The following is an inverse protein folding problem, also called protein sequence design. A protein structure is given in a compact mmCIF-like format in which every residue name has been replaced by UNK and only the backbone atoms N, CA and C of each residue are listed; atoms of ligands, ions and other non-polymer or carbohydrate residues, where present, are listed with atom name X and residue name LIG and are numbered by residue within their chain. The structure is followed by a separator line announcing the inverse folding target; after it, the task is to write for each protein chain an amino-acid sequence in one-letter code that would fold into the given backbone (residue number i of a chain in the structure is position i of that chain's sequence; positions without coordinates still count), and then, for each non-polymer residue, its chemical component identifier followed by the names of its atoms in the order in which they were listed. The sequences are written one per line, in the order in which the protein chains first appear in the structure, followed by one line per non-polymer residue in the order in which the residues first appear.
data_IF_021758655711
#
_entry.id   IF_021758655711
#
_cell.length_a   1.000
_cell.length_b   1.000
_cell.length_c   1.000
_cell.angle_alpha   90.00
_cell.angle_beta   90.00
_cell.angle_gamma   90.00
#
_symmetry.space_group_name_H-M   'P 1'
#
loop_
_entity.id
_entity.type
_entity.pdbx_description
1 polymer ?
#
# COMPACT_ATOMS: atom_id res chain seq x y z
N UNK A 1 -15.11 -17.22 40.81
CA UNK A 1 -13.78 -16.46 41.28
C UNK A 1 -13.20 -15.16 40.73
N UNK A 2 -13.33 -13.98 41.73
CA UNK A 2 -13.38 -12.82 41.56
C UNK A 2 -11.81 -12.38 40.98
N UNK A 3 -11.64 -11.78 39.37
CA UNK A 3 -10.52 -11.90 39.24
C UNK A 3 -9.81 -10.56 40.06
N UNK A 4 -8.62 -10.25 40.82
CA UNK A 4 -8.51 -9.54 41.40
C UNK A 4 -7.80 -8.09 40.46
N UNK A 5 -8.44 -7.80 39.51
CA UNK A 5 -7.71 -6.81 38.47
C UNK A 5 -9.02 -5.76 37.91
N UNK A 6 -8.28 -4.47 37.98
CA UNK A 6 -9.57 -3.55 37.49
C UNK A 6 -10.00 -3.84 36.34
N UNK A 7 -11.60 -3.16 36.42
CA UNK A 7 -12.34 -3.72 35.17
C UNK A 7 -11.97 -3.04 34.36
N UNK A 8 -11.87 -4.24 32.99
CA UNK A 8 -10.83 -3.70 31.31
C UNK A 8 -9.30 -3.91 31.44
N UNK A 9 -8.78 -4.37 32.57
CA UNK A 9 -7.52 -4.35 32.68
C UNK A 9 -6.81 -5.90 32.12
N UNK A 10 -5.72 -6.14 31.43
CA UNK A 10 -4.95 -6.60 30.77
C UNK A 10 -5.28 -8.32 31.40
N UNK A 11 -5.32 -8.48 32.86
CA UNK A 11 -5.52 -9.59 33.14
C UNK A 11 -6.93 -10.18 32.75
N UNK A 12 -8.10 -9.15 33.37
CA UNK A 12 -9.02 -9.85 32.74
C UNK A 12 -10.02 -9.89 31.90
N UNK A 13 -9.22 -9.19 30.74
CA UNK A 13 -9.63 -9.32 29.17
C UNK A 13 -8.66 -10.38 28.78
N UNK A 14 -7.76 -10.66 28.89
CA UNK A 14 -6.99 -12.07 28.59
C UNK A 14 -8.07 -13.18 29.33
N UNK A 15 -8.43 -13.52 30.67
CA UNK A 15 -9.21 -14.68 31.04
C UNK A 15 -10.50 -14.80 30.94
N UNK A 16 -11.02 -13.82 30.29
CA UNK A 16 -12.48 -13.91 29.89
C UNK A 16 -12.43 -14.24 28.24
N UNK A 17 -11.16 -13.84 27.81
CA UNK A 17 -11.02 -13.85 26.46
C UNK A 17 -10.84 -15.34 26.04
N UNK A 18 -9.75 -16.28 27.30
CA UNK A 18 -9.62 -17.40 27.65
C UNK A 18 -10.71 -18.34 27.65
N UNK A 19 -11.68 -18.48 28.78
CA UNK A 19 -13.33 -19.13 28.86
C UNK A 19 -13.86 -19.21 27.34
N UNK A 20 -14.31 -17.48 26.76
CA UNK A 20 -14.60 -17.68 25.35
C UNK A 20 -13.93 -18.47 24.35
N UNK A 21 -12.80 -18.61 24.25
CA UNK A 21 -12.01 -19.85 23.38
C UNK A 21 -12.30 -20.64 24.14
N UNK A 22 -12.40 -21.50 24.96
CA UNK A 22 -12.75 -22.49 25.35
C UNK A 22 -14.19 -23.16 25.16
N UNK A 23 -15.27 -22.39 25.47
CA UNK A 23 -16.20 -22.50 25.19
C UNK A 23 -16.66 -22.73 23.52
N UNK A 24 -16.11 -21.89 22.72
CA UNK A 24 -16.20 -21.50 21.57
C UNK A 24 -15.75 -23.50 20.74
N UNK A 25 -14.79 -24.17 21.51
CA UNK A 25 -13.74 -25.10 20.87
C UNK A 25 -14.82 -26.13 21.28
N UNK A 26 -15.32 -25.75 22.48
CA UNK A 26 -16.18 -27.27 23.26
C UNK A 26 -17.41 -27.03 22.97
N UNK A 27 -17.95 -26.26 21.98
CA UNK A 27 -19.95 -26.32 21.55
C UNK A 27 -20.15 -25.92 20.14
N UNK A 28 -18.47 -25.77 19.26
CA UNK A 28 -18.59 -25.41 17.95
C UNK A 28 -19.05 -24.02 17.79
N UNK A 29 -19.09 -23.07 18.54
CA UNK A 29 -19.82 -21.86 18.51
C UNK A 29 -18.96 -20.98 17.89
N UNK A 30 -18.88 -20.53 16.80
CA UNK A 30 -18.34 -18.99 16.55
C UNK A 30 -18.46 -18.08 16.89
N UNK A 31 -16.85 -17.33 17.77
CA UNK A 31 -17.78 -16.36 18.37
C UNK A 31 -16.66 -15.15 17.67
N UNK A 32 -17.15 -14.09 17.57
CA UNK A 32 -16.42 -12.71 17.62
C UNK A 32 -16.16 -12.12 18.62
N UNK A 33 -15.23 -11.27 18.44
CA UNK A 33 -14.59 -10.58 19.60
C UNK A 33 -14.03 -9.50 19.25
N UNK A 34 -14.97 -7.72 19.32
CA UNK A 34 -15.07 -6.91 18.63
C UNK A 34 -14.03 -5.92 19.79
N UNK A 35 -13.14 -5.33 19.26
CA UNK A 35 -12.04 -4.24 19.87
C UNK A 35 -11.73 -3.08 19.13
N UNK A 36 -11.02 -2.53 19.67
CA UNK A 36 -10.77 -1.14 19.41
C UNK A 36 -8.72 -1.24 19.20
N UNK A 37 -8.80 -0.51 17.82
CA UNK A 37 -7.28 0.01 17.77
C UNK A 37 -7.25 1.25 18.57
N UNK A 38 -5.77 1.68 19.20
CA UNK A 38 -5.60 3.00 19.74
C UNK A 38 -4.99 3.90 18.63
N UNK A 39 -4.74 4.90 18.60
CA UNK A 39 -3.89 6.00 17.67
C UNK A 39 -2.94 5.69 17.22
N UNK A 40 -2.02 4.90 17.69
CA UNK A 40 -1.10 4.07 17.54
C UNK A 40 -0.85 2.88 16.90
N UNK A 41 -2.19 2.40 16.70
CA UNK A 41 -2.40 0.84 15.88
C UNK A 41 -2.03 0.14 16.52
N UNK A 42 -2.04 -0.03 17.91
CA UNK A 42 -1.68 -1.10 18.61
C UNK A 42 -3.55 -1.32 19.38
N UNK A 43 -4.04 -2.60 19.29
CA UNK A 43 -5.09 -3.25 19.82
C UNK A 43 -4.93 -2.68 21.49
N UNK A 44 -6.33 -2.12 21.30
CA UNK A 44 -6.83 -1.35 23.27
C UNK A 44 -7.23 -2.73 23.88
N UNK A 45 -6.15 -3.16 24.58
CA UNK A 45 -5.95 -4.39 24.88
C UNK A 45 -4.59 -4.91 24.18
N UNK A 46 -4.74 -6.28 25.99
CA UNK A 46 -2.93 -7.07 25.38
C UNK A 46 -2.99 -7.63 23.73
N UNK A 47 -2.01 -7.51 23.05
CA UNK A 47 -1.66 -8.57 22.45
C UNK A 47 -1.70 -9.90 22.19
N UNK A 48 -2.08 -10.34 23.17
CA UNK A 48 -2.17 -11.57 23.70
C UNK A 48 -3.68 -12.13 23.11
N UNK A 49 -4.37 -11.16 23.01
CA UNK A 49 -5.76 -11.41 22.08
C UNK A 49 -5.51 -12.31 21.12
N UNK A 50 -4.61 -11.45 20.12
CA UNK A 50 -4.25 -12.29 19.11
C UNK A 50 -3.12 -13.10 18.94
N UNK A 51 -3.17 -14.04 19.64
CA UNK A 51 -2.29 -15.03 20.64
C UNK A 51 -3.42 -16.06 20.61
N UNK A 52 -4.51 -15.99 20.90
CA UNK A 52 -5.44 -17.03 21.65
C UNK A 52 -6.63 -17.69 20.39
N UNK A 53 -7.27 -16.33 19.81
CA UNK A 53 -7.88 -16.27 18.62
C UNK A 53 -7.37 -17.13 17.46
N UNK A 54 -8.11 -17.50 16.60
CA UNK A 54 -7.75 -18.33 15.18
C UNK A 54 -7.53 -17.41 14.29
N UNK A 55 -8.12 -16.45 14.29
CA UNK A 55 -8.50 -15.39 13.14
C UNK A 55 -8.55 -13.36 13.65
N UNK A 56 -7.73 -13.23 13.00
CA UNK A 56 -7.45 -11.38 13.76
C UNK A 56 -8.07 -10.83 12.04
N UNK A 57 -9.08 -9.92 12.36
CA UNK A 57 -9.11 -9.24 11.06
C UNK A 57 -9.13 -7.82 11.53
N UNK A 58 -8.41 -6.71 10.70
CA UNK A 58 -7.92 -5.57 11.23
C UNK A 58 -9.27 -4.91 10.26
N UNK A 59 -10.15 -3.81 10.94
CA UNK A 59 -11.06 -2.87 10.11
C UNK A 59 -10.49 -1.59 9.77
N UNK A 60 -10.13 -1.57 8.23
CA UNK A 60 -9.18 -0.10 8.21
C UNK A 60 -10.17 0.88 7.44
N UNK A 61 -9.76 2.56 8.19
CA UNK A 61 -10.67 3.41 7.45
C UNK A 61 -10.23 4.62 7.49
N UNK A 62 -10.73 5.65 6.87
CA UNK A 62 -10.31 6.93 7.54
C UNK A 62 -11.64 7.60 8.12
N UNK A 63 -11.80 8.23 8.95
CA UNK A 63 -12.84 8.40 9.52
C UNK A 63 -13.94 9.27 8.88
N UNK A 64 -13.69 10.35 7.58
CA UNK A 64 -14.28 10.89 5.83
C UNK A 64 -14.32 9.91 4.54
N UNK A 65 -13.60 8.31 5.12
CA UNK A 65 -13.15 7.98 3.75
C UNK A 65 -14.77 7.00 3.80
N UNK A 66 -14.92 6.90 2.21
CA UNK A 66 -16.16 6.40 1.85
C UNK A 66 -16.03 4.85 1.57
N UNK A 67 -14.63 4.44 1.86
CA UNK A 67 -13.99 3.00 1.57
C UNK A 67 -13.97 2.58 3.25
N UNK A 68 -13.61 1.00 3.43
CA UNK A 68 -13.23 0.46 4.22
C UNK A 68 -12.77 -1.11 3.85
N UNK A 69 -11.21 -0.84 4.41
CA UNK A 69 -10.90 -1.92 4.17
C UNK A 69 -10.89 -3.06 5.40
N UNK A 70 -10.93 -4.49 4.92
CA UNK A 70 -11.44 -5.56 6.33
C UNK A 70 -9.80 -6.40 5.48
N UNK A 71 -8.97 -6.18 6.22
CA UNK A 71 -7.36 -6.87 6.47
C UNK A 71 -7.42 -8.34 7.57
N UNK A 72 -7.38 -9.47 6.79
CA UNK A 72 -6.83 -10.64 7.92
C UNK A 72 -5.52 -10.95 8.05
N UNK A 73 -5.02 -10.54 9.33
CA UNK A 73 -3.78 -10.28 9.88
C UNK A 73 -2.89 -11.55 10.27
N UNK A 74 -4.13 -12.48 10.81
CA UNK A 74 -3.99 -13.64 11.61
C UNK A 74 -5.11 -14.93 10.99
N UNK A 75 -5.02 -15.61 10.24
CA UNK A 75 -5.71 -16.75 9.93
C UNK A 75 -5.50 -18.16 10.09
N UNK A 76 -5.41 -18.85 11.30
CA UNK A 76 -5.03 -20.27 11.44
C UNK A 76 -5.26 -21.26 10.37
N UNK A 77 -6.56 -21.02 9.54
CA UNK A 77 -7.04 -22.45 8.45
C UNK A 77 -7.21 -21.68 7.09
N UNK A 78 -6.51 -20.69 7.19
CA UNK A 78 -6.40 -20.38 6.03
C UNK A 78 -5.21 -19.00 4.95
N UNK A 79 -5.56 -18.28 4.68
CA UNK A 79 -3.99 -17.11 3.57
C UNK A 79 -4.59 -16.16 4.85
N UNK A 80 -3.10 -15.55 4.96
CA UNK A 80 -3.11 -14.06 5.99
C UNK A 80 -2.67 -13.29 4.57
N UNK A 81 -3.31 -11.82 4.98
CA UNK A 81 -3.18 -10.21 4.13
C UNK A 81 -4.30 -10.11 3.24
N UNK A 82 -5.56 -11.36 3.12
CA UNK A 82 -6.46 -11.48 2.11
C UNK A 82 -6.88 -9.61 2.95
N UNK A 83 -7.85 -9.06 1.33
CA UNK A 83 -8.06 -7.86 1.86
C UNK A 83 -9.49 -8.10 0.87
N UNK A 84 -10.69 -7.48 1.63
CA UNK A 84 -11.71 -7.01 1.79
C UNK A 84 -11.90 -5.58 1.41
N UNK A 85 -12.41 -5.03 0.98
CA UNK A 85 -12.95 -3.24 0.18
C UNK A 85 -14.25 -3.70 -0.02
N UNK A 86 -14.78 -2.62 0.89
CA UNK A 86 -16.09 -2.79 1.08
C UNK A 86 -16.74 -0.65 0.82
N UNK A 87 -17.29 0.01 0.47
CA UNK A 87 -17.79 1.11 0.14
C UNK A 87 -19.26 1.55 1.54
N UNK A 88 -19.09 2.67 1.89
CA UNK A 88 -19.95 2.94 2.88
C UNK A 88 -21.20 3.42 2.48
N UNK A 89 -22.34 3.13 2.18
CA UNK A 89 -23.47 3.63 1.93
C UNK A 89 -24.78 3.86 2.82
N UNK A 90 -25.53 4.20 2.48
CA UNK A 90 -26.61 4.52 3.19
C UNK A 90 -27.24 3.43 3.99
N UNK A 91 -26.85 2.41 3.27
CA UNK A 91 -27.77 1.01 3.68
C UNK A 91 -26.56 0.24 4.60
N UNK A 92 -25.38 0.55 5.02
CA UNK A 92 -24.39 0.44 5.69
C UNK A 92 -23.44 -0.24 4.52
N UNK A 93 -22.30 -1.66 4.55
CA UNK A 93 -21.16 -2.08 4.09
C UNK A 93 -21.83 -2.78 2.76
N UNK A 94 -21.45 -1.94 1.17
CA UNK A 94 -21.20 -2.93 0.37
C UNK A 94 -20.06 -3.11 -0.18
N UNK A 95 -19.74 -4.76 -0.45
CA UNK A 95 -18.73 -5.17 -1.67
C UNK A 95 -18.18 -4.45 -2.31
N UNK A 96 -16.96 -4.00 -2.63
CA UNK A 96 -16.45 -3.87 -3.88
C UNK A 96 -16.12 -4.49 -4.43
N UNK A 97 -16.19 -4.76 -5.65
CA UNK A 97 -15.63 -6.25 -6.45
C UNK A 97 -14.52 -5.41 -7.09
N UNK A 98 -14.65 -4.56 -8.02
CA UNK A 98 -13.50 -3.99 -8.60
C UNK A 98 -12.31 -2.43 -7.80
N UNK A 99 -11.63 -2.81 -6.68
CA UNK A 99 -11.04 -2.02 -5.98
C UNK A 99 -10.43 -1.13 -6.80
N UNK A 100 -9.62 -1.38 -7.62
CA UNK A 100 -8.76 -0.65 -8.40
C UNK A 100 -9.42 0.34 -9.04
N UNK A 101 -10.68 -0.08 -9.68
CA UNK A 101 -11.57 1.25 -10.65
C UNK A 101 -12.08 2.18 -9.35
N UNK A 102 -11.98 2.03 -8.56
CA UNK A 102 -11.94 3.12 -7.18
C UNK A 102 -11.01 3.81 -6.56
N UNK A 103 -9.90 3.56 -6.76
CA UNK A 103 -8.44 4.03 -6.27
C UNK A 103 -8.05 4.63 -7.72
N UNK A 104 -8.55 4.30 -8.88
CA UNK A 104 -7.90 4.87 -10.09
C UNK A 104 -9.18 6.07 -10.34
N UNK A 105 -9.65 7.21 -9.50
CA UNK A 105 -10.70 7.91 -9.60
C UNK A 105 -9.65 9.18 -9.89
N UNK A 106 -9.33 9.39 -11.25
CA UNK A 106 -8.55 10.20 -11.29
C UNK A 106 -8.91 11.66 -11.59
N UNK A 107 -8.28 12.59 -11.82
CA UNK A 107 -8.77 13.90 -12.52
C UNK A 107 -8.29 13.56 -13.70
N UNK A 108 -9.39 14.58 -14.81
CA UNK A 108 -9.77 14.28 -16.31
C UNK A 108 -8.27 14.73 -16.62
N UNK A 109 -6.96 15.44 -16.20
CA UNK A 109 -6.25 15.93 -16.59
C UNK A 109 -4.93 15.65 -15.97
N UNK A 110 -3.94 15.42 -16.69
CA UNK A 110 -2.57 14.45 -16.40
C UNK A 110 -2.05 15.95 -15.22
N UNK A 111 -1.50 15.35 -14.22
CA UNK A 111 -0.77 16.48 -12.85
C UNK A 111 0.21 15.85 -12.50
N UNK A 112 1.30 16.92 -12.62
CA UNK A 112 2.57 16.90 -12.34
C UNK A 112 2.49 15.79 -10.71
N UNK A 113 3.77 14.89 -10.26
CA UNK A 113 3.45 14.20 -8.91
C UNK A 113 2.50 12.80 -9.17
N UNK A 114 1.27 12.69 -9.98
CA UNK A 114 0.67 11.08 -10.30
C UNK A 114 1.19 10.52 -10.91
N UNK A 115 1.35 9.23 -10.38
CA UNK A 115 1.70 8.05 -10.99
C UNK A 115 0.71 6.63 -10.42
N UNK A 116 0.33 6.35 -11.43
CA UNK A 116 -0.20 4.83 -10.70
C UNK A 116 0.72 3.44 -10.91
N UNK A 117 1.06 2.99 -9.56
CA UNK A 117 1.44 1.38 -9.64
C UNK A 117 0.35 0.19 -9.36
N UNK A 118 0.96 -0.76 -9.62
CA UNK A 118 0.34 -2.46 -9.05
C UNK A 118 0.89 -2.71 -8.03
N UNK A 119 -0.05 -3.01 -6.75
CA UNK A 119 1.04 -3.54 -5.67
C UNK A 119 0.10 -4.62 -5.22
N UNK A 120 0.46 -5.39 -4.37
CA UNK A 120 0.05 -6.93 -4.17
C UNK A 120 -0.52 -6.63 -3.01
N UNK A 121 -1.93 -6.89 -2.99
CA UNK A 121 -3.14 -7.48 -1.92
C UNK A 121 -3.79 -8.26 -1.44
N UNK A 122 -3.20 -9.26 -0.35
CA UNK A 122 -3.47 -10.52 -0.29
C UNK A 122 -3.41 -11.55 -1.53
N UNK A 123 -4.44 -11.79 -2.13
CA UNK A 123 -3.84 -12.79 -3.29
C UNK A 123 -4.53 -12.31 -4.59
N UNK A 124 -4.05 -10.90 -4.50
CA UNK A 124 -4.53 -10.61 -5.54
C UNK A 124 -3.87 -9.10 -5.86
N UNK A 125 -3.34 -8.96 -7.30
CA UNK A 125 -2.95 -7.55 -7.78
C UNK A 125 -4.12 -6.15 -7.72
N UNK A 126 -3.65 -5.10 -7.07
CA UNK A 126 -4.59 -3.91 -7.07
C UNK A 126 -4.23 -2.77 -7.51
N UNK A 127 -4.49 -1.81 -8.66
CA UNK A 127 -3.73 -0.24 -9.04
C UNK A 127 -4.53 0.90 -7.81
N UNK A 128 -2.83 1.58 -7.53
CA UNK A 128 -3.45 2.64 -6.41
C UNK A 128 -2.52 3.77 -7.27
N UNK A 129 -2.82 4.63 -7.68
CA UNK A 129 -2.61 6.15 -7.63
C UNK A 129 -1.69 6.71 -6.34
N UNK A 130 -0.56 7.25 -6.47
CA UNK A 130 0.49 7.40 -5.60
C UNK A 130 0.95 8.66 -5.95
N UNK A 131 0.38 10.02 -5.12
CA UNK A 131 1.13 11.41 -5.00
C UNK A 131 2.08 11.66 -4.74
N UNK A 132 2.96 12.50 -5.19
CA UNK A 132 4.17 13.43 -4.42
C UNK A 132 4.01 14.90 -4.86
N UNK A 133 4.21 15.54 -4.01
CA UNK A 133 4.61 16.80 -3.77
C UNK A 133 5.89 17.57 -3.06
N UNK A 134 6.85 17.94 -3.96
CA UNK A 134 8.19 18.16 -4.00
C UNK A 134 8.21 19.67 -4.25
N UNK A 135 8.63 20.54 -2.98
CA UNK A 135 8.60 21.55 -2.89
C UNK A 135 9.99 22.67 -2.16
N UNK A 136 10.54 23.84 -2.29
CA UNK A 136 11.67 23.98 -1.72
C UNK A 136 11.53 24.29 -0.79
N UNK A 137 12.13 23.62 0.43
CA UNK A 137 12.01 23.77 1.88
C UNK A 137 12.55 25.78 2.64
N UNK A 138 11.50 25.83 3.00
CA UNK A 138 12.31 27.16 3.97
C UNK A 138 12.86 26.36 5.55
N UNK A 139 13.33 25.50 5.40
CA UNK A 139 13.51 24.89 7.32
C UNK A 139 14.75 24.22 6.93
N UNK A 140 15.76 24.76 8.22
CA UNK A 140 16.72 23.93 8.37
C UNK A 140 16.93 22.55 7.91
N UNK A 141 15.95 21.23 7.99
CA UNK A 141 15.55 20.44 7.75
C UNK A 141 14.87 20.50 7.17
N UNK A 142 14.73 19.73 5.62
CA UNK A 142 13.60 19.51 4.85
C UNK A 142 12.54 18.02 5.38
N UNK A 143 11.23 18.66 5.52
CA UNK A 143 10.24 17.76 5.64
C UNK A 143 10.21 16.57 4.83
N UNK A 144 10.04 15.44 4.81
CA UNK A 144 9.54 14.21 4.93
C UNK A 144 8.81 12.99 5.32
N UNK A 145 7.61 13.13 4.49
CA UNK A 145 6.39 13.10 5.06
C UNK A 145 5.75 11.99 4.13
N UNK A 146 5.07 10.85 4.73
CA UNK A 146 4.30 9.61 4.15
C UNK A 146 2.90 9.92 4.59
N UNK A 147 2.19 9.49 3.86
CA UNK A 147 0.30 8.85 4.28
C UNK A 147 0.56 7.40 3.62
N UNK A 148 0.16 6.46 3.69
CA UNK A 148 0.47 4.99 3.29
C UNK A 148 1.06 4.40 3.32
N UNK A 149 2.91 4.68 3.36
CA UNK A 149 4.10 4.34 2.68
C UNK A 149 4.78 4.32 3.92
N UNK A 150 6.03 3.59 4.12
CA UNK A 150 7.06 3.69 5.26
C UNK A 150 7.93 4.97 4.81
N UNK A 151 7.87 5.71 5.85
CA UNK A 151 9.29 6.84 5.74
C UNK A 151 10.40 6.63 5.64
N UNK A 152 10.90 5.72 6.21
CA UNK A 152 12.40 5.18 6.58
C UNK A 152 12.73 4.70 4.87
N UNK A 153 11.99 4.27 4.17
CA UNK A 153 12.20 3.81 2.73
C UNK A 153 12.27 4.80 1.90
N UNK A 154 11.22 6.13 2.24
CA UNK A 154 11.03 7.13 1.47
C UNK A 154 12.72 7.55 1.25
N UNK A 155 13.12 7.75 2.59
CA UNK A 155 14.56 8.51 2.51
C UNK A 155 15.49 7.61 2.09
N UNK A 156 15.49 6.34 2.21
CA UNK A 156 16.63 5.91 1.14
C UNK A 156 16.68 6.00 -0.36
N UNK A 157 15.14 5.97 -0.79
CA UNK A 157 14.65 5.86 -2.01
C UNK A 157 15.23 7.53 -2.65
N UNK A 158 15.31 8.34 -1.69
CA UNK A 158 16.01 9.83 -2.37
C UNK A 158 16.99 9.44 -1.81
N UNK A 159 17.82 9.18 -1.46
CA UNK A 159 19.19 8.57 -1.30
C UNK A 159 19.93 8.18 -2.51
N UNK A 160 18.96 7.24 -3.30
CA UNK A 160 19.58 6.43 -4.38
C UNK A 160 19.09 6.85 -5.25
N UNK A 161 17.92 8.11 -5.19
CA UNK A 161 17.68 8.98 -6.56
C UNK A 161 18.81 9.99 -6.46
N UNK A 162 19.51 10.52 -5.43
CA UNK A 162 20.64 11.32 -5.91
C UNK A 162 21.54 10.90 -5.94
N UNK A 163 22.41 9.84 -5.60
CA UNK A 163 23.33 9.10 -5.68
C UNK A 163 24.01 8.49 -7.24
N UNK A 164 22.31 7.97 -7.85
CA UNK A 164 22.22 7.27 -8.70
C UNK A 164 21.76 7.78 -10.15
N UNK A 165 20.56 8.70 -9.82
CA UNK A 165 19.81 9.30 -10.51
C UNK A 165 20.18 10.60 -10.60
N UNK A 166 21.55 11.65 -10.15
CA UNK A 166 22.07 12.73 -10.12
C UNK A 166 21.25 13.76 -9.81
N UNK A 167 19.86 13.24 -8.86
CA UNK A 167 18.80 14.21 -8.27
C UNK A 167 18.73 14.30 -7.09
N UNK A 168 19.62 15.82 -6.60
CA UNK A 168 19.27 16.54 -5.32
C UNK A 168 17.60 16.49 -4.88
N UNK A 169 17.72 16.08 -3.78
CA UNK A 169 16.72 16.90 -2.63
C UNK A 169 16.84 17.04 -1.58
N UNK A 170 18.22 17.67 -1.35
CA UNK A 170 18.21 17.88 0.15
C UNK A 170 17.90 19.40 0.24
N UNK A 171 17.30 20.18 -0.43
CA UNK A 171 16.60 21.14 -0.24
C UNK A 171 14.97 21.37 -0.10
N UNK A 172 14.56 20.08 -0.46
CA UNK A 172 13.30 20.00 -1.20
C UNK A 172 12.30 19.01 0.02
N UNK A 173 11.37 19.90 0.55
CA UNK A 173 10.32 19.07 1.20
C UNK A 173 9.85 18.02 0.31
N UNK A 174 9.26 16.67 0.59
CA UNK A 174 8.92 15.61 0.16
C UNK A 174 7.79 15.18 0.72
N UNK A 175 6.79 14.95 0.42
CA UNK A 175 5.11 14.28 0.55
C UNK A 175 5.09 13.57 -0.19
N UNK A 176 4.45 12.15 0.14
CA UNK A 176 3.97 11.49 -0.33
C UNK A 176 2.89 11.17 0.21
N UNK A 177 1.40 10.61 -0.64
CA UNK A 177 0.71 10.17 -0.65
C UNK A 177 -0.44 8.97 -1.52
N UNK A 178 -0.39 7.76 -0.62
CA UNK A 178 -1.57 6.63 -1.29
C UNK A 178 -2.81 6.88 -1.56
N UNK A 179 -3.51 7.63 -2.59
CA UNK A 179 -4.91 7.40 -2.75
C UNK A 179 -5.55 6.61 -2.03
N UNK A 180 -6.70 7.25 -1.67
CA UNK A 180 -8.06 5.99 -1.14
C UNK A 180 -7.23 5.61 0.51
N UNK A 181 -6.11 5.83 1.20
CA UNK A 181 -6.41 5.51 2.55
C UNK A 181 -5.16 4.22 2.51
N UNK A 182 -4.90 3.74 1.63
CA UNK A 182 -4.47 2.04 1.37
C UNK A 182 -3.22 2.12 1.97
N UNK A 183 -2.46 1.39 2.81
CA UNK A 183 -1.43 1.21 3.66
C UNK A 183 -0.64 0.27 2.58
N UNK A 184 0.83 0.86 1.59
CA UNK A 184 1.60 -0.02 0.83
C UNK A 184 3.01 -0.36 1.25
N UNK A 185 2.74 -1.84 1.99
CA UNK A 185 4.06 -2.20 2.24
C UNK A 185 5.45 -2.77 1.73
N UNK A 186 5.19 -3.41 0.45
CA UNK A 186 5.77 -4.11 -0.35
C UNK A 186 7.12 -2.89 -1.20
N UNK A 187 8.33 -3.23 -1.64
CA UNK A 187 8.88 -2.78 -1.78
C UNK A 187 8.67 -2.35 -3.87
N UNK A 188 7.93 -3.24 -4.38
CA UNK A 188 7.23 -3.08 -5.72
C UNK A 188 6.72 -1.74 -6.13
N UNK A 189 6.49 -1.13 -4.72
CA UNK A 189 5.88 0.42 -4.69
C UNK A 189 7.56 1.54 -5.32
N UNK A 190 8.32 0.90 -4.80
CA UNK A 190 10.02 1.99 -5.17
C UNK A 190 9.76 2.75 -6.33
N UNK A 191 9.83 2.06 -7.41
CA UNK A 191 10.03 2.78 -8.29
C UNK A 191 8.81 3.76 -9.11
N UNK A 192 7.73 3.46 -8.31
CA UNK A 192 6.80 4.59 -8.49
C UNK A 192 6.82 5.71 -7.61
N UNK A 193 7.22 5.40 -6.45
CA UNK A 193 7.76 6.76 -5.77
C UNK A 193 8.74 7.38 -6.42
N UNK A 194 9.84 6.84 -6.62
CA UNK A 194 10.43 7.48 -7.52
C UNK A 194 10.11 8.60 -8.69
N UNK A 195 9.18 7.71 -9.54
CA UNK A 195 8.76 8.73 -10.69
C UNK A 195 7.54 9.84 -10.04
N UNK A 196 6.70 9.33 -9.17
CA UNK A 196 6.08 10.57 -8.66
C UNK A 196 6.86 11.63 -8.15
N UNK A 197 8.11 11.31 -7.56
CA UNK A 197 8.87 12.21 -6.78
C UNK A 197 9.41 13.33 -7.82
N UNK A 198 9.66 12.53 -9.04
CA UNK A 198 10.66 13.05 -10.51
C UNK A 198 9.62 13.94 -11.22
N UNK A 199 8.10 13.49 -11.06
CA UNK A 199 6.90 14.53 -11.75
C UNK A 199 7.07 15.46 -11.43
N UNK A 200 6.82 15.68 -9.66
CA UNK A 200 6.56 16.63 -9.15
C UNK A 200 7.79 17.94 -9.52
N UNK A 201 8.91 16.99 -9.05
CA UNK A 201 10.06 18.12 -9.12
C UNK A 201 10.55 18.49 -10.52
N UNK A 202 10.45 18.42 -11.23
CA UNK A 202 10.47 18.79 -12.61
C UNK A 202 8.86 19.60 -12.93
N UNK A 203 8.15 19.80 -12.19
CA UNK A 203 6.86 20.18 -13.05
C UNK A 203 6.13 19.61 -14.23
N UNK A 204 6.22 18.09 -14.45
CA UNK A 204 6.06 18.05 -15.60
C UNK A 204 5.15 16.52 -15.31
N UNK A 205 3.72 16.39 -15.94
CA UNK A 205 3.15 15.35 -15.86
C UNK A 205 3.83 14.20 -16.47
N UNK A 206 3.45 12.77 -15.83
CA UNK A 206 3.37 11.99 -16.57
C UNK A 206 2.11 11.28 -17.67
N UNK A 207 2.19 10.82 -18.35
CA UNK A 207 1.25 9.59 -19.11
C UNK A 207 -0.04 8.96 -18.38
N UNK A 208 -1.22 9.89 -18.50
CA UNK A 208 -2.65 8.84 -17.48
C UNK A 208 -2.46 7.38 -17.63
N UNK A 209 -2.04 6.78 -18.64
CA UNK A 209 -1.91 5.80 -18.97
C UNK A 209 -0.42 4.83 -18.68
N UNK A 210 0.19 5.45 -18.31
CA UNK A 210 1.36 5.04 -17.57
C UNK A 210 1.44 3.97 -16.74
N UNK A 211 1.57 2.57 -15.99
CA UNK A 211 1.60 1.95 -14.96
C UNK A 211 3.11 2.22 -14.70
N UNK A 212 3.60 1.93 -13.52
CA UNK A 212 4.98 1.75 -12.92
C UNK A 212 5.17 0.61 -11.58
N UNK A 213 5.98 -0.75 -11.31
CA UNK A 213 6.70 -0.96 -10.43
C UNK A 213 7.61 -1.60 -10.20
N UNK A 214 8.52 -1.62 -9.20
CA UNK A 214 9.75 -2.31 -9.33
C UNK A 214 10.63 -2.34 -7.92
N UNK A 215 11.24 -2.63 -7.53
CA UNK A 215 12.04 -3.02 -6.04
C UNK A 215 12.97 -1.75 -6.68
N UNK A 216 13.81 -1.42 -5.98
CA UNK A 216 15.01 -0.07 -6.08
C UNK A 216 15.98 -0.76 -4.94
N UNK A 217 16.88 -1.21 -5.17
CA UNK A 217 18.33 -1.49 -4.56
C UNK A 217 19.30 -0.34 -4.29
N UNK A 218 19.92 -0.45 -3.68
CA UNK A 218 20.57 0.75 -3.09
C UNK A 218 22.00 1.10 -4.06
N UNK A 219 22.20 0.41 -4.98
CA UNK A 219 23.22 0.50 -5.73
C UNK A 219 22.46 0.94 -6.98
N UNK A 220 21.31 1.31 -7.10
CA UNK A 220 20.26 1.76 -8.30
C UNK A 220 19.99 0.95 -9.13
N UNK A 221 20.42 -0.18 -9.01
CA UNK A 221 19.42 -1.40 -9.62
C UNK A 221 17.87 -1.66 -9.36
N UNK A 222 17.12 -2.07 -10.70
CA UNK A 222 15.83 -2.26 -10.25
C UNK A 222 15.70 -3.53 -10.73
N UNK A 223 14.91 -4.06 -9.63
CA UNK A 223 14.65 -5.66 -8.81
C UNK A 223 13.45 -6.26 -9.57
N UNK A 224 13.18 -7.39 -9.89
CA UNK A 224 12.32 -7.94 -10.18
C UNK A 224 11.37 -8.03 -8.88
N UNK A 225 10.03 -8.09 -8.66
CA UNK A 225 9.00 -8.17 -7.59
C UNK A 225 7.98 -9.38 -7.94
N UNK A 226 7.61 -10.07 -6.77
CA UNK A 226 6.53 -11.00 -6.99
C UNK A 226 5.35 -10.82 -8.05
N UNK A 227 4.88 -11.94 -8.89
CA UNK A 227 3.53 -11.84 -9.45
C UNK A 227 3.57 -10.33 -10.46
N UNK A 228 4.74 -10.23 -11.11
CA UNK A 228 5.06 -9.01 -12.35
C UNK A 228 3.77 -9.08 -13.77
N UNK A 229 3.49 -10.57 -13.91
CA UNK A 229 2.82 -10.78 -15.03
C UNK A 229 1.08 -10.73 -14.77
N UNK A 230 1.07 -11.02 -13.09
CA UNK A 230 -0.47 -10.47 -12.74
C UNK A 230 -0.64 -9.34 -12.95
N UNK A 231 0.16 -8.09 -12.50
CA UNK A 231 0.12 -6.90 -12.11
C UNK A 231 -0.03 -6.69 -13.40
N UNK A 232 0.58 -6.59 -14.26
CA UNK A 232 0.34 -6.39 -16.09
C UNK A 232 -0.95 -6.53 -16.34
N UNK A 233 -1.64 -7.84 -16.78
CA UNK A 233 -2.35 -8.09 -16.90
C UNK A 233 -3.89 -7.37 -15.93
N UNK A 234 -3.74 -6.84 -14.88
CA UNK A 234 -4.63 -5.97 -14.19
C UNK A 234 -4.48 -5.04 -14.58
N UNK A 235 -3.10 -3.97 -15.32
CA UNK A 235 -2.76 -2.61 -15.54
C UNK A 235 -3.93 -2.81 -16.94
N UNK A 236 -3.39 -4.24 -17.67
CA UNK A 236 -4.49 -4.29 -19.51
C UNK A 236 -5.66 -4.16 -19.05
N UNK A 237 -6.57 -4.89 -18.15
CA UNK A 237 -8.09 -5.08 -17.96
C UNK A 237 -8.28 -3.44 -17.39
N UNK A 238 -7.56 -2.64 -17.38
CA UNK A 238 -8.00 -0.84 -16.52
C UNK A 238 -7.66 -0.14 -17.75
N UNK A 239 -7.10 -0.22 -18.90
CA UNK A 239 -6.72 0.30 -20.74
C UNK A 239 -5.71 1.06 -19.95
N UNK A 240 -4.24 0.32 -19.78
CA UNK A 240 -3.23 1.31 -19.43
C UNK A 240 -2.30 0.54 -20.54
N UNK A 241 -1.81 1.87 -21.04
CA UNK A 241 -1.15 1.38 -22.55
C UNK A 241 0.51 1.55 -22.68
N UNK A 242 1.05 2.05 -21.27
CA UNK A 242 2.46 1.68 -21.44
C UNK A 242 2.71 1.40 -19.55
N UNK A 243 3.44 0.50 -19.57
CA UNK A 243 4.61 0.13 -18.09
C UNK A 243 5.97 0.06 -17.99
N UNK A 244 6.23 0.69 -16.99
CA UNK A 244 8.10 0.59 -16.78
C UNK A 244 8.02 -0.30 -15.19
N UNK A 245 8.91 -1.43 -15.81
CA UNK A 245 8.80 -2.72 -14.73
C UNK A 245 10.28 -3.20 -15.01
N UNK A 246 10.65 -3.52 -13.62
CA UNK A 246 11.72 -4.82 -13.92
C UNK A 246 12.46 -5.26 -15.06
N UNK A 247 13.33 -5.40 -15.39
CA UNK A 247 13.34 -6.91 -16.75
C UNK A 247 13.06 -7.90 -16.50
N UNK A 248 13.45 -8.10 -15.03
CA UNK A 248 12.87 -9.82 -14.80
C UNK A 248 11.85 -9.65 -15.07
N UNK A 249 10.45 -9.11 -14.93
CA UNK A 249 9.35 -9.45 -14.61
C UNK A 249 8.72 -9.13 -16.32
N UNK A 250 9.31 -8.32 -17.54
CA UNK A 250 8.85 -8.33 -18.82
C UNK A 250 8.47 -9.98 -18.99
N UNK A 251 7.47 -9.58 -19.45
CA UNK A 251 6.01 -11.27 -19.83
C UNK A 251 7.20 -11.65 -21.58
N UNK A 252 7.16 -12.42 -21.55
CA UNK A 252 7.58 -12.78 -22.98
C UNK A 252 6.44 -12.16 -24.40
N UNK A 253 5.32 -12.13 -23.81
CA UNK A 253 4.00 -11.85 -24.58
C UNK A 253 3.24 -10.20 -23.27
N UNK A 254 3.57 -9.23 -24.33
CA UNK A 254 2.68 -8.25 -23.29
C UNK A 254 1.29 -8.65 -23.59
N UNK A 255 0.45 -8.25 -22.48
CA UNK A 255 -0.82 -7.84 -22.76
C UNK A 255 -1.59 -7.02 -23.56
N UNK A 256 -2.58 -7.28 -24.30
CA UNK A 256 -2.95 -6.51 -25.87
C UNK A 256 -2.83 -5.46 -25.46
N UNK A 257 -2.21 -4.41 -26.28
CA UNK A 257 -2.24 -3.20 -26.07
C UNK A 257 -1.53 -2.41 -24.89
N UNK A 258 -0.81 -3.31 -24.48
CA UNK A 258 0.30 -2.50 -23.31
C UNK A 258 1.45 -2.52 -23.81
N UNK A 259 2.29 -1.45 -24.21
CA UNK A 259 3.47 -1.16 -23.99
C UNK A 259 4.30 -1.84 -22.82
N UNK A 260 5.61 -2.34 -22.92
CA UNK A 260 6.18 -3.15 -21.52
C UNK A 260 7.81 -2.34 -21.95
N UNK A 261 7.60 -1.36 -21.00
CA UNK A 261 9.55 -1.07 -20.91
C UNK A 261 10.22 -1.25 -20.19
N UNK A 262 10.65 -2.58 -20.24
CA UNK A 262 11.84 -3.13 -19.09
C UNK A 262 13.12 -2.74 -18.68
N UNK A 263 13.54 -2.38 -17.39
CA UNK A 263 14.49 -1.42 -17.28
C UNK A 263 15.11 -2.45 -16.17
N UNK A 264 16.57 -2.15 -16.32
CA UNK A 264 17.69 -2.55 -14.77
C UNK A 264 18.18 -1.61 -13.94
N UNK A 265 18.02 -0.73 -14.39
CA UNK A 265 18.74 0.80 -13.70
C UNK A 265 18.16 1.63 -13.30
N UNK A 266 17.94 2.63 -12.13
CA UNK A 266 16.99 3.78 -12.41
C UNK A 266 17.08 4.52 -13.70
N UNK A 267 18.48 4.89 -13.99
CA UNK A 267 18.31 5.80 -15.21
C UNK A 267 17.33 5.60 -15.90
N UNK A 268 17.62 4.18 -16.37
CA UNK A 268 16.96 4.18 -17.42
C UNK A 268 15.17 4.02 -17.44
N UNK A 269 14.98 3.96 -16.15
CA UNK A 269 13.33 4.32 -15.89
C UNK A 269 13.27 5.76 -16.03
N UNK A 270 14.19 6.80 -15.29
CA UNK A 270 13.65 7.97 -14.83
C UNK A 270 13.85 8.84 -16.42
N UNK A 271 14.66 8.20 -17.48
CA UNK A 271 14.67 8.36 -18.93
C UNK A 271 13.12 8.02 -19.34
N UNK A 272 12.78 7.13 -19.83
CA UNK A 272 11.84 6.65 -19.77
C UNK A 272 10.15 6.93 -19.39
N UNK A 273 10.25 7.85 -18.08
CA UNK A 273 9.17 8.47 -17.75
C UNK A 273 8.66 9.13 -19.02
N UNK A 274 9.89 10.20 -19.43
CA UNK A 274 8.91 11.27 -20.03
C UNK A 274 9.48 11.24 -21.85
N UNK A 275 9.52 10.11 -22.29
CA UNK A 275 9.36 9.36 -23.94
C UNK A 275 8.10 9.41 -24.13
#
# INVERSE_FOLDING_TARGET
EQLQSAPGGVAQVRESAAMLVRYAKQSGTAIFLVGHVTKEGALAGPRVLEHMVDTVLYFEGESDGRLRLLRAVKNRFGAVNELGVFGMTDKGLKEVSNPSAIFLTRAQEAVPGSVVMATWEGSRPMLVEVQALVDTSHLANPRRVTLGLDQNRLAMLLAVLHRHGGIPTYDQDVFLNVVGGVKVLETASDLALMAAVMSSLRNRPLPHDLLVFGEVGLSGEVRPVPSGQERLKEAGKHGFKRAIVPLGNAPKEAPAGLQVIAVTRLEQALDALFE
#
